data_IF_926981871606
#
_entry.id   IF_926981871606
#
_cell.length_a   1.000
_cell.length_b   1.000
_cell.length_c   1.000
_cell.angle_alpha   90.00
_cell.angle_beta   90.00
_cell.angle_gamma   90.00
#
_symmetry.space_group_name_H-M   'P 1'
#
loop_
_entity.id
_entity.type
_entity.pdbx_description
1 polymer ?
#
# COMPACT_ATOMS: atom_id res chain seq x y z
N UNK A 1 25.38 58.11 50.18
CA UNK A 1 26.10 58.50 48.69
C UNK A 1 25.47 58.04 47.75
N UNK A 2 24.59 58.04 46.98
CA UNK A 2 24.08 59.44 46.09
C UNK A 2 23.13 59.07 45.34
N UNK A 3 22.28 60.03 45.27
CA UNK A 3 20.87 60.08 43.71
C UNK A 3 20.46 59.05 43.63
N UNK A 4 19.47 58.36 42.86
CA UNK A 4 17.94 59.85 42.91
C UNK A 4 17.80 60.40 41.50
N UNK A 5 17.90 59.92 40.22
CA UNK A 5 16.66 60.81 39.06
C UNK A 5 15.51 59.92 38.80
N UNK A 6 14.51 60.60 38.93
CA UNK A 6 13.08 60.87 38.88
C UNK A 6 12.61 61.19 37.18
N UNK A 7 11.83 60.27 36.56
CA UNK A 7 10.69 60.79 35.66
C UNK A 7 9.92 59.81 34.65
N UNK A 8 8.68 59.68 35.91
CA UNK A 8 7.56 60.17 34.67
C UNK A 8 7.44 59.75 33.60
N UNK A 9 6.04 59.37 33.10
CA UNK A 9 4.75 59.19 33.04
C UNK A 9 4.08 57.85 32.14
N UNK A 10 3.09 57.42 33.09
CA UNK A 10 1.69 57.43 33.36
C UNK A 10 0.94 56.89 31.95
N UNK A 11 0.87 55.89 31.76
CA UNK A 11 -0.92 55.45 31.78
C UNK A 11 -1.90 54.30 32.16
N UNK A 12 -2.03 54.25 33.22
CA UNK A 12 -3.57 53.15 33.42
C UNK A 12 -3.76 52.06 32.45
N UNK A 13 -4.72 50.94 32.77
CA UNK A 13 -5.82 50.90 33.15
C UNK A 13 -5.75 49.65 33.35
N UNK A 14 -6.15 48.93 34.44
CA UNK A 14 -7.54 48.04 34.86
C UNK A 14 -8.58 47.94 34.34
N UNK A 15 -9.06 46.73 33.94
CA UNK A 15 -9.99 45.62 34.12
C UNK A 15 -10.22 44.47 33.04
N UNK A 16 -10.94 43.89 34.47
CA UNK A 16 -11.52 42.27 34.54
C UNK A 16 -11.23 41.06 32.96
N UNK A 17 -10.62 40.76 33.84
CA UNK A 17 -11.07 38.98 33.63
C UNK A 17 -12.29 38.37 33.88
N UNK A 18 -12.89 38.65 32.44
CA UNK A 18 -14.60 37.94 32.53
C UNK A 18 -14.52 36.94 32.44
N UNK A 19 -14.73 36.09 33.59
CA UNK A 19 -14.68 34.51 33.49
C UNK A 19 -16.03 34.27 32.44
N UNK A 20 -15.58 34.13 31.51
CA UNK A 20 -17.05 33.55 30.45
C UNK A 20 -16.61 31.60 30.78
N UNK A 21 -17.42 31.06 31.37
CA UNK A 21 -17.99 29.50 31.76
C UNK A 21 -18.05 29.33 29.94
N UNK A 22 -17.18 28.62 29.32
CA UNK A 22 -17.59 27.96 28.89
C UNK A 22 -16.57 27.04 28.41
N UNK A 23 -17.17 25.89 28.49
CA UNK A 23 -16.47 24.27 27.98
C UNK A 23 -15.78 24.38 26.32
N UNK A 24 -14.75 25.02 26.44
CA UNK A 24 -14.19 24.72 24.88
C UNK A 24 -12.93 23.45 24.90
N UNK A 25 -13.52 22.22 25.49
CA UNK A 25 -12.94 21.12 25.12
C UNK A 25 -12.44 21.33 23.88
N UNK A 26 -11.14 21.67 23.29
CA UNK A 26 -10.78 21.64 22.14
C UNK A 26 -10.69 19.81 21.72
N UNK A 27 -11.30 19.94 20.79
CA UNK A 27 -12.11 18.45 19.91
C UNK A 27 -10.58 18.87 18.99
N UNK A 28 -9.27 17.70 19.24
CA UNK A 28 -8.58 17.30 18.98
C UNK A 28 -9.24 16.29 17.79
N UNK A 29 -9.67 16.91 16.39
CA UNK A 29 -9.87 16.08 15.36
C UNK A 29 -8.75 15.60 14.72
N UNK A 30 -8.71 13.90 15.12
CA UNK A 30 -7.63 13.03 14.60
C UNK A 30 -8.19 12.80 13.33
N UNK A 31 -7.31 13.39 12.51
CA UNK A 31 -7.50 13.19 10.83
C UNK A 31 -6.55 12.16 10.82
N UNK A 32 -7.53 10.87 11.06
CA UNK A 32 -6.93 9.31 10.39
C UNK A 32 -6.62 9.69 9.49
N UNK A 33 -5.18 9.33 9.43
CA UNK A 33 -4.66 8.68 7.59
C UNK A 33 -5.90 8.11 6.84
N UNK A 34 -5.55 8.21 5.42
CA UNK A 34 -6.57 7.80 4.81
C UNK A 34 -5.69 6.33 4.75
N UNK A 35 -7.42 5.48 4.06
CA UNK A 35 -6.83 4.37 3.66
C UNK A 35 -6.64 3.80 2.53
N UNK A 36 -5.40 3.16 2.82
CA UNK A 36 -5.46 2.46 1.32
C UNK A 36 -6.07 1.26 1.09
N UNK A 37 -6.76 1.19 0.04
CA UNK A 37 -7.74 0.36 -0.78
C UNK A 37 -6.84 -0.89 -1.13
N UNK A 38 -5.63 -0.51 -1.83
CA UNK A 38 -4.77 -1.64 -2.36
C UNK A 38 -4.35 -3.16 -1.21
N UNK A 39 -4.96 -4.21 -1.22
CA UNK A 39 -5.15 -5.49 -0.42
C UNK A 39 -6.22 -5.44 -0.03
N UNK A 40 -7.41 -4.67 -0.21
CA UNK A 40 -8.62 -4.88 0.41
C UNK A 40 -9.20 -5.98 -0.73
N UNK A 41 -9.17 -7.57 -0.17
CA UNK A 41 -10.30 -7.96 -0.97
C UNK A 41 -11.79 -7.84 -1.47
N UNK A 42 -12.39 -9.00 -1.94
CA UNK A 42 -13.65 -8.13 -2.50
C UNK A 42 -14.41 -8.43 -1.09
N UNK A 43 -14.22 -8.76 -0.19
CA UNK A 43 -15.29 -8.41 0.65
C UNK A 43 -14.85 -7.35 1.56
N UNK A 44 -13.85 -7.71 1.70
CA UNK A 44 -13.47 -6.07 3.33
C UNK A 44 -13.37 -4.88 2.02
N UNK A 45 -13.60 -4.76 0.55
CA UNK A 45 -14.14 -3.69 -0.04
C UNK A 45 -15.55 -3.23 -0.16
N UNK A 46 -16.34 -4.58 -0.38
CA UNK A 46 -17.90 -4.38 -0.02
C UNK A 46 -17.94 -3.80 1.45
N UNK A 47 -17.26 -4.56 2.59
CA UNK A 47 -17.57 -3.41 3.82
C UNK A 47 -17.15 -2.36 4.27
N UNK A 48 -16.00 -2.01 3.14
CA UNK A 48 -15.66 -0.12 2.80
C UNK A 48 -16.54 0.29 2.72
N UNK A 49 -17.42 0.32 1.22
CA UNK A 49 -18.06 0.69 1.11
C UNK A 49 -19.79 0.78 1.16
N UNK A 50 -19.89 0.04 2.21
CA UNK A 50 -20.80 -0.19 3.09
C UNK A 50 -20.89 0.96 4.05
N UNK A 51 -19.26 0.78 5.22
CA UNK A 51 -19.43 1.41 6.21
C UNK A 51 -19.30 3.32 5.75
N UNK A 52 -19.24 4.06 3.87
CA UNK A 52 -19.49 4.91 3.65
C UNK A 52 -20.55 5.24 3.49
N UNK A 53 -21.93 4.25 3.70
CA UNK A 53 -23.35 4.40 3.42
C UNK A 53 -23.71 4.33 1.73
N UNK A 54 -22.12 3.45 1.24
CA UNK A 54 -22.67 3.07 -0.59
C UNK A 54 -22.71 1.94 -0.82
N UNK A 55 -23.26 1.96 -1.64
CA UNK A 55 -23.49 -0.01 -2.53
C UNK A 55 -22.40 -0.78 -2.40
N UNK A 56 -22.63 -1.87 -1.93
CA UNK A 56 -21.53 -3.10 -2.07
C UNK A 56 -20.55 -3.16 -3.53
N UNK A 57 -21.69 -3.15 -4.68
CA UNK A 57 -21.24 -3.22 -5.67
C UNK A 57 -20.23 -2.30 -6.37
N UNK A 58 -20.25 -1.25 -5.97
CA UNK A 58 -18.89 -0.43 -6.18
C UNK A 58 -18.25 -0.54 -5.76
N UNK A 59 -17.65 -2.19 -5.08
CA UNK A 59 -16.64 -2.90 -4.61
C UNK A 59 -16.06 -3.55 -6.05
N UNK A 60 -16.66 -4.05 -6.99
CA UNK A 60 -16.33 -4.71 -7.92
C UNK A 60 -16.23 -4.00 -8.99
N UNK A 61 -16.40 -2.64 -9.23
CA UNK A 61 -15.71 -1.63 -10.28
C UNK A 61 -14.53 -0.95 -9.57
N UNK A 62 -14.71 -0.78 -8.54
CA UNK A 62 -12.95 -0.30 -7.83
C UNK A 62 -11.86 -1.40 -8.00
N UNK A 63 -12.32 -2.91 -8.23
CA UNK A 63 -11.46 -3.78 -8.22
C UNK A 63 -10.58 -3.86 -9.79
N UNK A 64 -12.23 -3.65 -10.35
CA UNK A 64 -11.68 -3.68 -11.81
C UNK A 64 -10.99 -2.60 -12.25
N UNK A 65 -11.00 -1.54 -11.90
CA UNK A 65 -9.86 0.03 -11.88
C UNK A 65 -9.04 -0.22 -11.31
N UNK A 66 -8.55 -1.16 -10.44
CA UNK A 66 -7.01 -0.40 -10.16
C UNK A 66 -6.47 -1.90 -10.37
N UNK A 67 -7.30 -3.12 -10.73
CA UNK A 67 -6.72 -4.08 -10.77
C UNK A 67 -6.08 -4.44 -12.40
N UNK A 68 -7.61 -4.47 -13.23
CA UNK A 68 -7.49 -5.01 -14.42
C UNK A 68 -7.02 -3.64 -15.11
N UNK A 69 -6.89 -2.28 -14.87
CA UNK A 69 -6.92 -1.43 -15.64
C UNK A 69 -5.50 -0.56 -15.22
N UNK A 70 -5.08 -1.07 -14.04
CA UNK A 70 -3.56 -0.05 -13.55
C UNK A 70 -4.06 0.80 -12.98
N UNK A 71 -5.44 1.85 -12.80
CA UNK A 71 -6.00 3.24 -12.34
C UNK A 71 -5.44 2.98 -10.49
N UNK A 72 -4.73 4.61 -10.41
CA UNK A 72 -5.04 4.67 -9.39
C UNK A 72 -5.38 6.06 -8.45
N UNK A 73 -5.90 6.81 -9.55
CA UNK A 73 -6.72 8.25 -8.95
C UNK A 73 -7.87 7.87 -9.39
N UNK A 74 -8.47 7.82 -8.37
CA UNK A 74 -10.37 7.90 -8.03
C UNK A 74 -11.05 8.71 -9.33
N UNK A 75 -10.53 10.01 -9.56
CA UNK A 75 -11.03 11.27 -10.98
C UNK A 75 -11.12 10.58 -12.01
N UNK A 76 -10.04 9.47 -12.37
CA UNK A 76 -10.21 8.85 -13.50
C UNK A 76 -11.27 7.58 -13.88
N UNK A 77 -12.08 6.95 -12.44
CA UNK A 77 -12.89 6.13 -12.62
C UNK A 77 -14.26 6.52 -13.09
N UNK A 78 -14.49 6.97 -14.37
CA UNK A 78 -15.50 7.62 -14.95
C UNK A 78 -17.47 6.54 -14.89
N UNK A 79 -17.26 5.70 -14.65
CA UNK A 79 -18.40 4.79 -14.21
C UNK A 79 -19.13 5.03 -12.56
N UNK A 80 -17.72 5.93 -11.39
CA UNK A 80 -18.13 6.22 -10.38
C UNK A 80 -19.09 7.66 -10.20
N UNK A 81 -19.77 7.76 -9.76
CA UNK A 81 -20.38 9.10 -9.58
C UNK A 81 -19.41 10.27 -9.28
N UNK A 82 -19.48 11.20 -9.22
CA UNK A 82 -18.73 12.29 -9.12
C UNK A 82 -18.59 12.74 -7.48
N UNK A 83 -19.29 12.34 -6.44
CA UNK A 83 -19.77 12.58 -5.23
C UNK A 83 -19.17 11.68 -4.80
N UNK A 84 -19.38 10.27 -5.34
CA UNK A 84 -18.14 9.21 -4.91
C UNK A 84 -16.76 9.31 -5.12
N UNK A 85 -16.45 9.73 -6.15
CA UNK A 85 -14.78 9.74 -6.76
C UNK A 85 -14.48 10.57 -5.44
N UNK A 86 -15.15 12.02 -5.10
CA UNK A 86 -15.09 13.11 -4.37
C UNK A 86 -14.76 12.29 -2.65
N UNK A 87 -15.27 11.72 -2.32
CA UNK A 87 -15.20 10.94 -0.70
C UNK A 87 -14.23 10.21 -1.04
N UNK A 88 -14.10 8.97 -1.62
CA UNK A 88 -12.81 8.25 -1.96
C UNK A 88 -11.53 8.80 -2.24
N UNK A 89 -11.18 10.47 -2.17
CA UNK A 89 -9.92 11.18 -2.33
C UNK A 89 -10.01 11.54 -0.78
N UNK A 90 -11.39 11.92 -0.31
CA UNK A 90 -11.34 12.42 0.70
C UNK A 90 -10.70 11.19 2.04
N UNK A 91 -10.79 9.82 2.09
CA UNK A 91 -10.97 9.18 3.10
C UNK A 91 -10.10 8.16 2.84
N UNK A 92 -9.69 8.17 1.22
CA UNK A 92 -9.01 6.44 0.93
C UNK A 92 -8.02 7.09 -0.15
N UNK A 93 -6.82 6.05 -0.24
CA UNK A 93 -5.83 6.56 -1.01
C UNK A 93 -5.54 4.91 -2.06
N UNK A 94 -5.03 4.54 -3.09
CA UNK A 94 -4.50 3.77 -3.84
C UNK A 94 -2.93 3.88 -4.24
N UNK A 95 -2.33 3.61 -3.07
CA UNK A 95 -0.84 3.96 -3.02
C UNK A 95 -0.25 2.62 -3.42
N UNK A 96 0.52 2.92 -4.01
CA UNK A 96 1.87 1.58 -4.05
C UNK A 96 3.26 1.64 -4.32
N UNK A 97 4.05 1.14 -3.39
CA UNK A 97 5.94 1.29 -3.45
C UNK A 97 6.28 1.98 -5.00
N UNK A 98 7.18 2.56 -3.89
CA UNK A 98 8.67 3.49 -5.24
C UNK A 98 9.14 2.34 -5.74
N UNK A 99 9.39 2.74 -6.72
CA UNK A 99 10.64 1.91 -7.50
C UNK A 99 12.13 3.01 -7.66
N UNK A 100 12.90 2.27 -5.92
CA UNK A 100 13.81 3.15 -5.44
C UNK A 100 14.83 2.68 -6.87
N UNK A 101 14.74 1.36 -7.22
CA UNK A 101 15.73 0.85 -8.09
C UNK A 101 15.21 -0.61 -9.51
N UNK A 102 15.48 -0.42 -10.59
CA UNK A 102 15.62 -1.44 -11.68
C UNK A 102 16.47 -1.60 -12.17
N UNK A 103 16.63 -3.11 -12.68
CA UNK A 103 18.27 -3.93 -13.02
C UNK A 103 17.25 -4.94 -13.91
N UNK A 104 18.05 -4.38 -15.08
CA UNK A 104 17.36 -5.14 -16.17
C UNK A 104 18.71 -6.46 -16.69
N UNK A 105 18.13 -7.56 -17.06
CA UNK A 105 19.01 -8.77 -17.71
C UNK A 105 19.27 -8.53 -19.02
N UNK A 106 20.37 -9.05 -19.71
CA UNK A 106 20.47 -10.09 -20.83
C UNK A 106 19.13 -11.12 -21.17
N UNK A 107 18.74 -11.58 -20.68
CA UNK A 107 18.12 -12.40 -20.68
C UNK A 107 16.46 -12.27 -20.54
N UNK A 108 16.28 -10.65 -20.05
CA UNK A 108 14.48 -10.44 -20.29
C UNK A 108 14.54 -10.05 -18.64
N UNK A 109 15.21 -10.97 -17.82
CA UNK A 109 14.81 -10.42 -16.22
C UNK A 109 14.74 -9.30 -15.94
N UNK A 110 13.75 -8.87 -14.92
CA UNK A 110 13.70 -7.53 -14.03
C UNK A 110 13.73 -8.03 -12.97
N UNK A 111 14.58 -7.04 -12.12
CA UNK A 111 14.79 -6.97 -10.83
C UNK A 111 14.77 -5.31 -10.35
N UNK A 112 13.60 -5.29 -9.55
CA UNK A 112 13.53 -4.11 -8.70
C UNK A 112 13.47 -4.12 -7.50
N UNK A 113 14.02 -3.30 -6.89
CA UNK A 113 14.06 -2.97 -5.62
C UNK A 113 13.04 -2.10 -5.34
N UNK A 114 11.42 -1.64 -4.64
CA UNK A 114 10.41 -1.38 -4.42
C UNK A 114 10.66 -0.74 -2.92
N UNK A 115 10.95 0.75 -2.61
CA UNK A 115 11.07 0.67 -1.64
C UNK A 115 9.18 1.20 -0.77
N UNK A 116 9.43 0.78 0.32
CA UNK A 116 7.94 1.46 0.92
C UNK A 116 8.39 2.58 1.60
N UNK A 117 6.54 3.23 2.26
CA UNK A 117 6.28 4.03 3.19
C UNK A 117 6.84 4.51 4.34
N UNK A 118 7.66 3.51 5.00
CA UNK A 118 8.21 3.13 6.44
C UNK A 118 10.23 3.59 6.10
N UNK A 119 9.97 3.41 4.23
CA UNK A 119 12.16 3.14 4.76
C UNK A 119 12.53 1.60 4.27
N UNK A 120 11.95 1.06 4.88
CA UNK A 120 12.30 -0.33 4.10
C UNK A 120 12.32 -0.33 3.03
N UNK A 121 13.14 -1.69 2.18
CA UNK A 121 12.57 -2.07 1.16
C UNK A 121 12.93 -3.47 0.67
N UNK A 122 12.50 -3.81 -0.07
CA UNK A 122 11.91 -5.20 -0.99
C UNK A 122 12.25 -5.50 -1.90
N UNK A 123 12.49 -7.06 -2.31
CA UNK A 123 12.97 -7.16 -3.94
C UNK A 123 11.99 -7.94 -4.57
N UNK A 124 11.48 -7.32 -5.59
CA UNK A 124 10.11 -8.19 -6.70
C UNK A 124 11.04 -8.58 -8.33
N UNK A 125 11.46 -9.94 -8.65
CA UNK A 125 11.66 -10.52 -10.11
C UNK A 125 10.58 -10.77 -10.86
N UNK A 126 10.93 -10.48 -12.12
CA UNK A 126 10.47 -10.80 -12.70
C UNK A 126 10.99 -11.84 -14.05
N UNK A 127 10.66 -12.71 -14.09
CA UNK A 127 11.74 -13.57 -14.77
C UNK A 127 11.01 -14.34 -16.36
N UNK A 128 11.12 -14.12 -17.39
CA UNK A 128 10.16 -14.52 -18.51
C UNK A 128 11.29 -15.54 -19.56
N UNK A 129 10.12 -16.45 -19.89
CA UNK A 129 10.24 -17.45 -20.60
C UNK A 129 9.30 -17.44 -21.78
N UNK A 130 9.73 -18.58 -22.76
CA UNK A 130 9.11 -18.52 -23.93
C UNK A 130 7.30 -18.38 -23.58
N UNK A 131 6.56 -19.26 -22.73
CA UNK A 131 5.80 -19.34 -22.78
C UNK A 131 4.57 -18.69 -21.46
N UNK A 132 5.39 -18.31 -20.43
CA UNK A 132 5.40 -17.59 -19.74
C UNK A 132 5.63 -16.57 -18.74
N UNK A 133 5.11 -15.83 -18.22
CA UNK A 133 5.92 -14.78 -17.13
C UNK A 133 5.95 -14.67 -15.83
N UNK A 134 6.85 -15.31 -14.97
CA UNK A 134 6.58 -15.23 -13.64
C UNK A 134 7.03 -14.47 -12.83
N UNK A 135 6.37 -13.55 -11.77
CA UNK A 135 6.55 -13.04 -10.89
C UNK A 135 6.85 -13.24 -9.13
N UNK A 136 8.45 -13.45 -9.06
CA UNK A 136 8.65 -13.62 -7.85
C UNK A 136 8.64 -12.11 -6.48
N UNK A 137 7.81 -12.81 -5.57
CA UNK A 137 7.18 -11.57 -4.85
C UNK A 137 7.75 -11.62 -3.53
N UNK A 138 7.59 -10.67 -2.45
CA UNK A 138 8.30 -10.87 -1.28
C UNK A 138 6.88 -10.59 -0.19
N UNK A 139 7.07 -11.18 0.84
CA UNK A 139 5.88 -11.28 1.85
C UNK A 139 6.54 -10.53 3.20
N UNK A 140 7.44 -10.44 3.81
CA UNK A 140 8.35 -9.51 4.25
C UNK A 140 9.12 -8.91 4.36
N UNK A 141 9.67 -7.52 4.79
CA UNK A 141 10.82 -6.62 5.00
C UNK A 141 11.77 -7.64 5.91
N UNK A 142 12.73 -8.27 5.16
CA UNK A 142 13.89 -8.91 5.41
C UNK A 142 13.19 -10.27 5.93
N UNK A 143 13.62 -11.73 6.70
CA UNK A 143 12.79 -12.95 7.40
C UNK A 143 13.62 -12.91 9.20
N UNK A 144 12.73 -13.69 9.47
CA UNK A 144 12.90 -14.61 10.77
C UNK A 144 13.51 -15.42 11.12
N UNK A 145 13.42 -16.58 9.60
CA UNK A 145 14.16 -17.14 9.44
C UNK A 145 15.77 -17.39 9.46
N UNK A 146 16.50 -18.26 9.74
CA UNK A 146 18.01 -17.81 9.80
C UNK A 146 18.84 -18.73 8.78
N UNK A 147 18.04 -18.95 7.66
CA UNK A 147 18.82 -20.14 6.59
C UNK A 147 20.43 -19.58 5.84
N UNK A 148 20.96 -20.58 6.86
CA UNK A 148 22.33 -19.70 6.38
C UNK A 148 23.13 -19.75 4.81
N UNK A 149 22.13 -19.95 3.62
CA UNK A 149 22.29 -20.12 2.41
C UNK A 149 21.72 -18.98 2.27
N UNK A 150 20.76 -18.28 2.86
CA UNK A 150 19.60 -17.31 2.51
C UNK A 150 20.36 -15.46 2.44
N UNK A 151 20.83 -14.77 1.73
CA UNK A 151 20.70 -13.01 1.76
C UNK A 151 20.22 -12.38 2.31
N UNK A 152 18.64 -12.46 2.26
CA UNK A 152 17.48 -12.00 3.28
C UNK A 152 17.58 -12.53 4.82
N UNK A 153 17.93 -13.55 5.20
CA UNK A 153 18.12 -14.08 6.48
C UNK A 153 19.54 -13.08 7.14
N UNK A 154 20.34 -13.05 6.19
CA UNK A 154 21.46 -12.02 6.84
C UNK A 154 21.06 -10.86 7.11
N UNK A 155 20.01 -10.43 6.60
CA UNK A 155 19.54 -9.08 6.83
C UNK A 155 18.84 -8.68 7.61
N UNK A 156 18.58 -9.83 8.39
CA UNK A 156 17.44 -10.18 9.71
C UNK A 156 16.02 -9.76 9.16
N UNK A 157 15.15 -9.68 10.17
CA UNK A 157 13.83 -9.26 10.13
C UNK A 157 13.26 -8.01 10.25
N UNK A 158 12.88 -7.35 9.70
CA UNK A 158 12.06 -6.01 10.02
C UNK A 158 10.63 -5.92 10.24
N UNK A 159 9.95 -6.54 9.20
CA UNK A 159 8.39 -6.28 9.38
C UNK A 159 7.91 -7.05 8.66
N UNK A 160 6.40 -7.64 8.84
CA UNK A 160 5.53 -7.97 8.12
C UNK A 160 4.97 -7.37 7.05
N UNK A 161 4.76 -7.73 5.58
CA UNK A 161 4.12 -6.98 4.57
C UNK A 161 2.48 -6.88 5.08
N UNK A 162 2.26 -5.72 4.75
CA UNK A 162 0.50 -5.77 4.45
C UNK A 162 -0.18 -6.03 3.21
N UNK A 163 -0.85 -6.39 3.22
CA UNK A 163 -1.53 -7.36 1.86
C UNK A 163 -1.66 -6.40 1.03
N UNK A 164 -1.75 -4.87 0.78
CA UNK A 164 -1.53 -3.86 -0.33
C UNK A 164 -0.24 -4.03 -0.60
N UNK A 165 1.04 -4.24 0.41
CA UNK A 165 2.48 -4.05 -0.13
C UNK A 165 2.61 -5.38 -0.48
N UNK A 166 1.91 -6.68 -0.25
CA UNK A 166 2.08 -7.91 -1.20
C UNK A 166 1.91 -7.99 -2.41
N UNK A 167 0.37 -7.77 -2.81
CA UNK A 167 -0.39 -7.21 -4.25
C UNK A 167 -0.19 -6.19 -4.46
N UNK A 168 0.63 -5.01 -4.06
CA UNK A 168 1.09 -4.10 -4.66
C UNK A 168 2.73 -4.16 -5.58
N UNK A 169 3.01 -5.12 -5.51
CA UNK A 169 4.34 -5.66 -6.11
C UNK A 169 3.77 -6.01 -7.41
N UNK A 170 2.72 -6.94 -7.69
CA UNK A 170 2.05 -7.79 -8.82
C UNK A 170 1.68 -6.47 -9.58
N UNK A 171 0.58 -5.55 -9.11
CA UNK A 171 0.20 -4.48 -9.56
C UNK A 171 1.30 -3.58 -10.59
N UNK A 172 2.50 -3.17 -9.59
CA UNK A 172 3.49 -2.18 -10.56
C UNK A 172 4.36 -2.55 -11.17
N UNK A 173 4.72 -4.01 -10.61
CA UNK A 173 5.33 -4.95 -11.86
C UNK A 173 4.73 -4.76 -13.12
N UNK A 174 2.89 -5.12 -13.49
CA UNK A 174 2.23 -5.48 -14.47
C UNK A 174 2.29 -4.17 -15.31
N UNK A 175 2.12 -3.35 -14.32
CA UNK A 175 2.13 -1.76 -15.11
C UNK A 175 3.33 -1.53 -15.66
N UNK A 176 4.63 -1.96 -15.18
CA UNK A 176 5.75 -1.46 -15.66
C UNK A 176 6.19 -2.33 -16.94
N UNK A 177 6.12 -3.57 -16.92
CA UNK A 177 5.93 -4.20 -17.98
C UNK A 177 5.42 -4.40 -18.81
N UNK A 178 4.13 -3.96 -19.15
CA UNK A 178 3.12 -3.28 -19.88
C UNK A 178 3.92 -2.17 -20.68
N UNK A 179 4.30 -0.90 -19.78
CA UNK A 179 4.66 0.06 -20.51
C UNK A 179 5.88 0.12 -21.23
N UNK A 180 6.42 -1.54 -21.03
CA UNK A 180 8.02 -1.58 -21.40
C UNK A 180 7.49 -2.68 -23.12
N UNK A 181 6.38 -2.90 -23.19
CA UNK A 181 5.55 -3.88 -24.88
C UNK A 181 5.80 -5.08 -24.38
N UNK A 182 5.57 -5.49 -23.16
CA UNK A 182 4.84 -7.06 -22.89
C UNK A 182 4.12 -7.92 -23.03
N UNK A 183 3.08 -6.69 -23.55
CA UNK A 183 1.64 -7.36 -23.91
C UNK A 183 0.68 -7.01 -22.71
N UNK A 184 -0.76 -7.62 -22.92
CA UNK A 184 -1.71 -7.35 -22.16
C UNK A 184 -1.58 -8.05 -21.05
N UNK A 185 -0.89 -9.18 -20.48
CA UNK A 185 -0.69 -10.06 -19.56
C UNK A 185 0.73 -10.53 -19.27
N UNK A 186 1.31 -9.50 -19.43
CA UNK A 186 3.25 -10.32 -19.07
C UNK A 186 3.71 -11.07 -18.05
N UNK A 187 2.60 -11.13 -17.11
CA UNK A 187 2.75 -11.51 -15.40
C UNK A 187 1.25 -13.05 -16.00
N UNK A 188 1.89 -14.42 -16.25
CA UNK A 188 1.43 -15.02 -15.72
C UNK A 188 1.19 -16.38 -14.50
N UNK A 189 2.10 -16.15 -14.35
CA UNK A 189 2.68 -17.05 -13.22
C UNK A 189 2.95 -15.99 -11.68
N UNK A 190 3.00 -16.56 -10.43
CA UNK A 190 3.35 -16.01 -9.21
C UNK A 190 3.80 -16.69 -8.50
N UNK A 191 4.70 -16.41 -7.59
CA UNK A 191 5.65 -17.24 -6.66
C UNK A 191 6.44 -16.49 -5.48
N UNK A 192 5.39 -16.65 -4.12
CA UNK A 192 6.05 -16.23 -2.74
C UNK A 192 7.15 -17.08 -2.28
N UNK A 193 8.23 -16.72 -3.22
CA UNK A 193 9.82 -17.20 -3.30
C UNK A 193 10.56 -15.67 -3.10
N UNK A 194 10.31 -14.85 -2.61
CA UNK A 194 11.45 -13.45 -2.37
C UNK A 194 11.57 -13.23 -1.60
N UNK A 195 11.22 -12.30 -0.59
CA UNK A 195 11.88 -11.66 0.62
C UNK A 195 10.69 -12.44 1.83
N UNK A 196 11.36 -13.17 3.20
CA UNK A 196 10.11 -13.45 3.97
C UNK A 196 9.93 -14.77 3.57
N UNK A 197 9.48 -15.54 5.03
CA UNK A 197 8.44 -16.61 5.12
C UNK A 197 6.85 -16.32 5.08
N UNK A 198 6.39 -16.74 4.05
CA UNK A 198 5.13 -16.13 3.82
C UNK A 198 3.78 -16.67 4.93
N UNK A 199 4.12 -18.13 5.46
CA UNK A 199 3.16 -18.72 6.33
C UNK A 199 3.63 -17.95 7.79
N UNK A 200 4.72 -16.67 8.15
CA UNK A 200 4.55 -15.72 9.17
C UNK A 200 4.32 -15.06 9.17
N UNK A 201 3.35 -14.74 7.60
CA UNK A 201 2.66 -13.36 7.59
C UNK A 201 1.68 -14.11 6.97
N UNK A 202 0.90 -15.04 7.00
CA UNK A 202 -0.71 -16.02 6.70
C UNK A 202 -1.50 -14.64 6.36
N UNK A 203 -2.42 -13.71 7.32
CA UNK A 203 -3.06 -12.94 6.73
C UNK A 203 -2.85 -12.05 5.51
N UNK A 204 -1.99 -11.36 5.56
CA UNK A 204 -1.85 -10.72 4.38
C UNK A 204 -1.52 -11.37 3.64
N UNK A 205 -0.99 -11.89 3.49
CA UNK A 205 -0.83 -12.86 2.54
C UNK A 205 -1.98 -13.92 1.84
N UNK A 206 -2.68 -14.71 2.80
CA UNK A 206 -4.38 -15.07 2.36
C UNK A 206 -4.97 -13.88 1.59
N UNK A 207 -4.65 -12.66 2.20
CA UNK A 207 -5.61 -11.71 1.28
C UNK A 207 -5.23 -11.40 0.02
N UNK A 208 -3.41 -11.36 0.03
CA UNK A 208 -3.47 -11.29 -1.17
C UNK A 208 -3.47 -12.01 -2.22
N UNK A 209 -3.70 -13.37 -2.04
CA UNK A 209 -3.76 -14.12 -3.13
C UNK A 209 -5.04 -14.03 -2.89
N UNK A 210 -6.00 -14.20 -2.43
CA UNK A 210 -7.24 -13.89 -3.00
C UNK A 210 -7.57 -13.15 -4.16
N UNK A 211 -6.54 -11.80 -4.06
CA UNK A 211 -6.67 -11.03 -5.18
C UNK A 211 -5.87 -11.42 -6.37
N UNK A 212 -5.30 -12.29 -6.16
CA UNK A 212 -4.59 -12.58 -7.37
C UNK A 212 -5.38 -14.01 -8.18
N UNK A 213 -5.94 -14.69 -7.70
CA UNK A 213 -6.82 -15.19 -7.75
C UNK A 213 -8.42 -14.80 -8.66
N UNK A 214 -9.09 -13.90 -7.80
CA UNK A 214 -10.15 -13.05 -8.24
C UNK A 214 -10.01 -12.89 -9.68
N UNK A 215 -11.52 -12.70 -10.58
CA UNK A 215 -11.51 -12.58 -11.71
C UNK A 215 -12.31 -10.79 -12.02
N UNK A 216 -12.36 -10.54 -11.14
CA UNK A 216 -12.41 -9.34 -11.18
C UNK A 216 -11.32 -7.96 -11.16
N UNK A 217 -10.28 -9.26 -10.57
CA UNK A 217 -8.33 -8.61 -10.43
C UNK A 217 -7.60 -9.49 -11.52
N UNK A 218 -6.50 -10.20 -10.76
CA UNK A 218 -6.18 -10.27 -11.75
C UNK A 218 -6.28 -11.84 -12.38
N UNK A 219 -7.35 -11.95 -12.08
CA UNK A 219 -7.64 -13.29 -12.49
C UNK A 219 -7.23 -15.05 -12.87
N UNK A 220 -5.73 -14.97 -11.95
CA UNK A 220 -4.98 -15.99 -12.38
C UNK A 220 -5.62 -17.19 -11.45
N UNK A 221 -4.98 -18.53 -12.58
CA UNK A 221 -5.51 -19.70 -12.15
C UNK A 221 -4.86 -20.55 -10.77
N UNK A 222 -5.27 -21.41 -9.84
CA UNK A 222 -4.64 -21.31 -8.53
C UNK A 222 -4.03 -22.25 -8.89
N UNK A 223 -3.06 -22.69 -10.00
CA UNK A 223 -2.21 -23.46 -10.29
C UNK A 223 -1.14 -23.29 -11.26
N UNK A 224 -1.15 -21.42 -10.81
CA UNK A 224 -0.12 -20.15 -11.65
C UNK A 224 0.13 -19.41 -10.24
N UNK A 225 -0.39 -19.98 -8.82
CA UNK A 225 -0.06 -18.60 -7.57
C UNK A 225 0.41 -19.84 -6.54
N UNK A 226 1.80 -19.94 -6.43
CA UNK A 226 2.54 -20.75 -5.69
C UNK A 226 3.48 -20.42 -4.68
N UNK A 227 2.88 -20.94 -3.12
CA UNK A 227 2.94 -20.32 -1.89
C UNK A 227 4.70 -21.22 -1.44
N UNK A 228 5.38 -20.63 -1.28
CA UNK A 228 6.66 -21.26 -0.77
C UNK A 228 6.97 -21.31 0.89
N UNK A 229 7.26 -22.09 1.40
CA UNK A 229 7.35 -22.18 3.08
C UNK A 229 8.58 -23.00 3.31
N UNK A 230 9.54 -22.33 4.33
CA UNK A 230 10.08 -23.60 5.34
C UNK A 230 9.92 -24.35 5.97
N UNK A 231 8.30 -24.77 6.29
CA UNK A 231 7.86 -25.74 6.82
C UNK A 231 7.29 -25.55 8.29
N UNK A 232 7.02 -23.95 8.73
CA UNK A 232 6.40 -23.51 10.20
C UNK A 232 5.04 -24.52 10.21
#
# INVERSE_FOLDING_TARGET
MGQILRGRRLLSSSTTLTFVRGLTEAVRIFVSAPKNLVGLDRFALQDYFASLGEKAFHARQLLQWVYQRGVTDFSEMTDLRLSLRQTLSENAVIALPEVARAQHSQDGTRKWLFRLSDGNSIETVFIPEEDRGTLCISSQAGCMLTCSFCATARQGFSRNLSAGEIIGQLLLADRLLKQEGWGERPISNVVMMGMGEPLLNYDAVVSAMRLMLDDLSFGLSRRRVTLSTAGV
#
